data_IF_199543923038
#
_entry.id   IF_199543923038
#
_cell.length_a   1.000
_cell.length_b   1.000
_cell.length_c   1.000
_cell.angle_alpha   90.00
_cell.angle_beta   90.00
_cell.angle_gamma   90.00
#
_symmetry.space_group_name_H-M   'P 1'
#
loop_
_entity.id
_entity.type
_entity.pdbx_description
1 polymer ?
#
# COMPACT_ATOMS: atom_id res chain seq x y z
N UNK A 1 6.90 0.21 -17.65
CA UNK A 1 6.38 -0.84 -17.79
C UNK A 1 7.47 -1.82 -16.46
N UNK A 2 6.48 -3.20 -16.14
CA UNK A 2 7.65 -4.08 -15.14
C UNK A 2 7.84 -5.12 -15.67
N UNK A 3 8.44 -6.22 -14.88
CA UNK A 3 8.41 -7.39 -15.26
C UNK A 3 7.27 -8.13 -15.54
N UNK A 4 6.66 -9.40 -16.25
CA UNK A 4 6.02 -9.32 -15.79
C UNK A 4 5.75 -10.52 -15.12
N UNK A 5 6.31 -11.31 -14.58
CA UNK A 5 6.78 -12.51 -13.37
C UNK A 5 6.54 -11.73 -12.04
N UNK A 6 7.13 -10.25 -12.02
CA UNK A 6 7.17 -9.90 -10.95
C UNK A 6 5.37 -9.24 -10.78
N UNK A 7 4.89 -8.41 -11.49
CA UNK A 7 3.55 -8.33 -11.91
C UNK A 7 2.45 -9.34 -11.30
N UNK A 8 3.00 -10.47 -11.73
CA UNK A 8 1.53 -11.76 -11.78
C UNK A 8 2.46 -12.40 -10.21
N UNK A 9 3.31 -12.19 -9.79
CA UNK A 9 3.90 -12.68 -8.15
C UNK A 9 2.67 -11.72 -7.38
N UNK A 10 2.89 -10.82 -7.62
CA UNK A 10 2.00 -9.40 -6.90
C UNK A 10 0.95 -9.67 -6.75
N UNK A 11 0.02 -9.67 -7.83
CA UNK A 11 -1.63 -10.37 -7.96
C UNK A 11 -1.98 -11.77 -7.66
N UNK A 12 -1.34 -12.77 -7.47
CA UNK A 12 -1.39 -13.88 -6.92
C UNK A 12 -1.69 -13.93 -5.20
N UNK A 13 -0.28 -13.29 -5.13
CA UNK A 13 -0.21 -12.97 -3.49
C UNK A 13 -1.52 -11.98 -2.90
N UNK A 14 -2.03 -10.96 -3.89
CA UNK A 14 -2.86 -10.07 -3.46
C UNK A 14 -4.26 -11.12 -3.70
N UNK A 15 -4.75 -12.12 -4.47
CA UNK A 15 -5.78 -12.39 -4.59
C UNK A 15 -6.02 -14.18 -3.59
N UNK A 16 -4.62 -14.24 -3.07
CA UNK A 16 -4.39 -15.24 -2.10
C UNK A 16 -5.27 -14.83 -1.07
N UNK A 17 -4.64 -13.61 -0.72
CA UNK A 17 -5.02 -12.93 0.59
C UNK A 17 -6.39 -12.79 0.94
N UNK A 18 -7.71 -12.14 -0.10
CA UNK A 18 -9.04 -12.21 -0.77
C UNK A 18 -9.29 -13.68 -0.99
N UNK A 19 -9.14 -14.36 -1.19
CA UNK A 19 -9.51 -15.77 -1.27
C UNK A 19 -9.25 -16.38 0.07
N UNK A 20 -8.42 -16.80 1.06
CA UNK A 20 -8.43 -17.13 2.27
C UNK A 20 -9.46 -17.35 3.09
N UNK A 21 -10.43 -15.80 3.81
CA UNK A 21 -11.65 -15.98 4.39
C UNK A 21 -13.25 -16.45 3.84
N UNK A 22 -12.39 -16.60 2.28
CA UNK A 22 -13.59 -16.82 1.61
C UNK A 22 -13.43 -18.37 1.37
N UNK A 23 -12.25 -19.16 1.36
CA UNK A 23 -12.51 -20.95 1.55
C UNK A 23 -12.60 -21.55 2.38
N UNK A 24 -12.09 -20.51 4.18
CA UNK A 24 -12.33 -20.60 5.09
C UNK A 24 -13.72 -20.18 5.67
N UNK A 25 -14.63 -20.53 4.92
CA UNK A 25 -16.21 -20.41 5.11
C UNK A 25 -16.43 -18.81 6.14
N UNK A 26 -15.37 -17.85 6.41
CA UNK A 26 -15.27 -16.65 6.88
C UNK A 26 -16.04 -15.47 6.62
N UNK A 27 -16.48 -15.34 5.09
CA UNK A 27 -16.46 -14.33 4.18
C UNK A 27 -17.50 -15.42 3.28
N UNK A 28 -18.20 -14.52 2.46
CA UNK A 28 -19.33 -15.20 1.64
C UNK A 28 -18.46 -14.86 -0.13
N UNK A 29 -18.42 -14.08 0.13
CA UNK A 29 -17.22 -13.22 -1.36
C UNK A 29 -17.24 -11.89 -1.18
N UNK A 30 -16.11 -11.16 -2.29
CA UNK A 30 -16.04 -10.24 -1.98
C UNK A 30 -16.23 -9.46 -3.54
N UNK A 31 -17.03 -8.48 -3.74
CA UNK A 31 -17.54 -7.91 -5.06
C UNK A 31 -16.65 -6.39 -4.82
N UNK A 32 -15.74 -6.00 -6.06
CA UNK A 32 -15.16 -4.86 -6.17
C UNK A 32 -15.83 -3.83 -5.98
N UNK A 33 -16.14 -2.51 -5.92
CA UNK A 33 -16.97 -1.36 -5.53
C UNK A 33 -17.04 -0.89 -6.99
N UNK A 34 -18.39 -0.30 -7.36
CA UNK A 34 -18.22 0.66 -8.54
C UNK A 34 -17.61 2.10 -8.31
N UNK A 35 -17.41 2.61 -7.14
CA UNK A 35 -17.07 3.49 -7.26
C UNK A 35 -15.50 3.46 -6.81
N UNK A 36 -15.07 2.38 -6.63
CA UNK A 36 -13.84 2.49 -6.30
C UNK A 36 -12.82 1.84 -7.67
N UNK A 37 -14.12 1.14 -8.46
CA UNK A 37 -13.12 1.17 -9.81
C UNK A 37 -13.44 1.78 -10.38
N UNK A 38 -14.42 2.63 -10.52
CA UNK A 38 -14.41 4.04 -11.22
C UNK A 38 -12.94 5.47 -10.95
N UNK A 39 -13.41 5.38 -9.43
CA UNK A 39 -11.92 6.31 -9.09
C UNK A 39 -10.93 5.72 -9.65
N UNK A 40 -10.45 4.16 -9.60
CA UNK A 40 -9.00 4.36 -9.98
C UNK A 40 -9.08 4.35 -11.21
N UNK A 41 -9.58 3.65 -12.13
CA UNK A 41 -9.61 3.69 -13.58
C UNK A 41 -9.29 5.44 -13.93
N UNK A 42 -10.13 6.54 -13.68
CA UNK A 42 -9.88 7.86 -13.49
C UNK A 42 -8.64 8.28 -13.47
N UNK A 43 -8.27 7.77 -12.33
CA UNK A 43 -6.72 7.90 -11.73
C UNK A 43 -5.28 7.72 -12.84
N UNK A 44 -5.76 6.14 -12.90
CA UNK A 44 -5.10 5.53 -13.99
C UNK A 44 -4.56 6.01 -15.31
N UNK A 45 -5.80 6.50 -15.76
CA UNK A 45 -5.64 7.27 -17.19
C UNK A 45 -4.88 8.82 -16.89
N UNK A 46 -5.19 9.72 -16.25
CA UNK A 46 -4.86 10.88 -15.70
C UNK A 46 -3.47 10.45 -15.21
N UNK A 47 -2.72 9.76 -14.81
CA UNK A 47 -1.22 9.30 -14.79
C UNK A 47 -0.65 8.56 -16.28
N UNK A 48 -1.66 7.81 -17.01
CA UNK A 48 -1.15 7.29 -18.27
C UNK A 48 -1.15 8.49 -18.99
N UNK A 49 -1.96 8.77 -19.32
CA UNK A 49 -2.01 10.42 -20.43
C UNK A 49 -1.02 11.47 -20.38
N UNK A 50 0.03 11.44 -19.50
CA UNK A 50 1.09 12.12 -19.37
C UNK A 50 2.64 11.11 -19.74
N UNK A 51 2.27 9.59 -20.11
CA UNK A 51 3.22 8.78 -20.57
C UNK A 51 3.69 9.11 -21.91
N UNK A 52 4.68 8.25 -22.51
CA UNK A 52 4.73 7.84 -23.55
C UNK A 52 3.87 6.88 -24.48
N UNK A 53 3.23 6.06 -24.01
CA UNK A 53 2.30 5.42 -24.95
C UNK A 53 0.95 6.19 -24.87
N UNK A 54 0.79 7.58 -24.43
CA UNK A 54 -0.27 8.44 -25.05
C UNK A 54 -0.40 8.72 -26.42
N UNK A 55 1.34 8.35 -26.91
CA UNK A 55 1.10 9.15 -28.47
C UNK A 55 1.42 7.94 -29.48
N UNK A 56 1.79 7.09 -29.09
CA UNK A 56 2.48 5.80 -29.69
C UNK A 56 1.27 4.63 -30.55
N UNK A 57 0.75 4.78 -31.44
CA UNK A 57 0.31 3.20 -31.81
C UNK A 57 0.61 2.01 -30.95
N UNK A 58 0.07 1.40 -30.34
CA UNK A 58 0.97 0.30 -29.54
C UNK A 58 -0.95 -0.41 -28.92
N UNK A 59 -0.49 -2.16 -28.71
CA UNK A 59 -1.26 -2.72 -28.22
C UNK A 59 -2.14 -2.73 -27.00
N UNK A 60 -0.94 -1.86 -26.57
CA UNK A 60 -1.61 -1.28 -24.48
C UNK A 60 -2.38 -0.15 -24.93
N UNK A 61 -2.68 0.28 -25.81
CA UNK A 61 -4.24 1.47 -26.21
C UNK A 61 -5.45 0.79 -26.62
N UNK A 62 -6.60 1.23 -26.58
CA UNK A 62 -7.32 1.09 -28.01
C UNK A 62 -7.26 1.91 -28.98
N UNK A 63 -8.11 1.85 -30.05
CA UNK A 63 -7.85 3.14 -31.39
C UNK A 63 -8.66 4.43 -30.91
N UNK A 64 -7.57 5.78 -31.80
CA UNK A 64 -8.28 6.69 -31.80
C UNK A 64 -7.45 7.66 -30.85
N UNK A 65 -7.43 9.04 -30.62
CA UNK A 65 -6.87 10.42 -30.81
C UNK A 65 -6.60 10.47 -28.78
N UNK A 66 -7.66 10.35 -28.28
CA UNK A 66 -7.38 10.27 -26.98
C UNK A 66 -8.23 8.36 -26.35
N UNK A 67 -7.51 7.26 -26.93
CA UNK A 67 -8.06 6.20 -26.88
C UNK A 67 -7.30 5.30 -25.39
N UNK A 68 -7.99 5.11 -24.56
CA UNK A 68 -7.52 4.12 -23.95
C UNK A 68 -6.59 3.64 -23.27
N UNK A 69 -5.57 3.59 -22.56
CA UNK A 69 -4.52 2.55 -22.20
C UNK A 69 -5.18 1.86 -21.25
N UNK A 70 -5.08 0.52 -21.73
CA UNK A 70 -5.40 -0.79 -20.30
C UNK A 70 -5.10 -1.70 -20.15
N UNK A 71 -3.63 -1.73 -20.66
CA UNK A 71 -2.89 -3.14 -20.45
C UNK A 71 -1.53 -2.37 -19.40
N UNK A 72 -1.24 -1.62 -19.36
CA UNK A 72 -0.18 -0.47 -18.21
C UNK A 72 -0.59 -0.07 -16.93
N UNK A 73 0.39 -0.71 -16.14
CA UNK A 73 0.29 -0.18 -14.79
C UNK A 73 0.73 1.55 -14.50
N UNK A 74 0.07 2.20 -14.14
CA UNK A 74 -0.06 3.52 -14.05
C UNK A 74 1.52 4.42 -13.18
N UNK A 75 1.77 3.55 -12.47
CA UNK A 75 2.98 3.76 -11.48
C UNK A 75 4.14 2.87 -11.74
N UNK A 76 5.20 3.29 -11.08
CA UNK A 76 6.72 2.77 -11.01
C UNK A 76 6.12 1.68 -10.61
N UNK A 77 7.56 0.44 -10.26
CA UNK A 77 7.28 -0.37 -9.50
C UNK A 77 7.32 -1.12 -8.05
N UNK A 78 7.97 0.37 -7.55
CA UNK A 78 7.38 0.39 -5.87
C UNK A 78 6.35 0.72 -5.55
N UNK A 79 5.58 1.71 -6.45
CA UNK A 79 3.87 2.19 -6.33
C UNK A 79 3.05 0.39 -6.57
N UNK A 80 3.66 -0.14 -7.76
CA UNK A 80 3.06 -1.74 -8.02
C UNK A 80 2.67 -2.39 -6.83
N UNK A 81 4.22 -2.59 -6.16
CA UNK A 81 4.13 -3.52 -5.01
C UNK A 81 3.88 -3.05 -3.76
N UNK A 82 3.78 -2.15 -3.65
CA UNK A 82 2.86 -1.03 -2.21
C UNK A 82 1.16 -1.33 -2.65
N UNK A 83 0.65 -1.34 -3.60
CA UNK A 83 -0.68 -1.39 -4.04
C UNK A 83 -1.36 -2.89 -3.71
N UNK A 84 -0.02 -4.30 -4.36
CA UNK A 84 -0.89 -4.87 -4.04
C UNK A 84 -0.03 -5.71 -2.78
N UNK A 85 0.51 -5.21 -2.00
CA UNK A 85 1.26 -5.52 -0.72
C UNK A 85 0.05 -6.39 0.03
N UNK A 86 -1.26 -5.76 0.15
CA UNK A 86 -2.23 -5.74 0.99
C UNK A 86 -3.59 -5.69 0.55
N UNK A 87 -4.57 -5.89 0.78
CA UNK A 87 -6.00 -5.80 0.45
C UNK A 87 -6.38 -4.38 0.48
N UNK A 88 -6.90 -3.67 0.18
CA UNK A 88 -7.54 -2.56 0.48
C UNK A 88 -8.63 -2.73 1.08
N UNK A 89 -9.72 -3.40 2.01
CA UNK A 89 -10.91 -3.83 2.04
C UNK A 89 -11.84 -2.82 1.96
N UNK A 90 -11.66 -1.79 1.83
CA UNK A 90 -12.52 -0.24 1.66
C UNK A 90 -13.08 -0.58 0.39
N UNK A 91 -12.24 -1.05 -0.85
CA UNK A 91 -12.55 -0.95 -2.31
C UNK A 91 -13.62 -2.35 -2.34
N UNK A 92 -13.52 -3.12 -1.88
CA UNK A 92 -14.53 -4.12 -1.58
C UNK A 92 -16.08 -4.21 -0.89
N UNK A 93 -17.12 -4.60 -1.50
CA UNK A 93 -18.79 -4.80 -1.01
C UNK A 93 -17.90 -6.36 -0.55
N UNK A 94 -18.25 -6.72 0.68
CA UNK A 94 -18.65 -8.00 1.19
C UNK A 94 -19.57 -8.77 1.33
N UNK A 95 -20.06 -10.11 1.07
CA UNK A 95 -21.73 -11.11 1.16
C UNK A 95 -21.08 -11.96 2.41
N UNK A 96 -21.41 -11.53 3.87
CA UNK A 96 -21.74 -12.27 4.94
C UNK A 96 -20.18 -12.17 5.41
N UNK A 97 -19.67 -12.25 6.58
CA UNK A 97 -18.79 -11.84 7.53
C UNK A 97 -18.20 -10.83 8.00
N UNK A 98 -19.60 -10.32 8.59
CA UNK A 98 -19.26 -8.38 9.14
C UNK A 98 -18.67 -8.98 10.55
N UNK A 99 -18.50 -9.97 11.43
CA UNK A 99 -17.89 -10.21 12.70
C UNK A 99 -16.07 -9.98 11.81
N UNK A 100 -16.06 -10.75 11.04
CA UNK A 100 -14.34 -11.16 10.55
C UNK A 100 -13.75 -9.58 10.27
N UNK A 101 -14.47 -9.10 9.37
CA UNK A 101 -13.87 -7.94 9.44
C UNK A 101 -13.46 -6.47 10.20
N UNK A 102 -14.49 -6.90 11.22
CA UNK A 102 -14.31 -6.25 12.80
C UNK A 102 -13.03 -7.05 13.36
N UNK A 103 -13.06 -7.53 13.45
CA UNK A 103 -12.09 -8.54 14.14
C UNK A 103 -10.54 -8.22 13.40
N UNK A 104 -10.60 -8.35 12.01
CA UNK A 104 -9.50 -7.64 11.60
C UNK A 104 -8.99 -6.20 11.43
N UNK A 105 -10.39 -5.22 11.54
CA UNK A 105 -9.71 -4.09 11.31
C UNK A 105 -9.66 -3.66 13.16
N UNK A 106 -9.83 -4.44 14.04
CA UNK A 106 -9.03 -4.19 15.64
C UNK A 106 -7.28 -4.60 15.10
N UNK A 107 -7.37 -5.57 14.69
CA UNK A 107 -6.24 -6.30 14.80
C UNK A 107 -5.06 -5.19 13.35
N UNK A 108 -5.70 -4.92 12.87
CA UNK A 108 -5.12 -4.09 12.35
C UNK A 108 -4.39 -2.48 12.58
N UNK A 109 -5.52 -1.87 13.53
CA UNK A 109 -5.54 -0.76 14.09
C UNK A 109 -4.43 -1.31 15.35
N UNK A 110 -4.31 -2.20 16.26
CA UNK A 110 -3.84 -2.93 17.22
C UNK A 110 -2.42 -2.58 16.43
N UNK A 111 -1.78 -3.66 15.65
CA UNK A 111 -0.69 -3.81 14.92
C UNK A 111 -0.12 -2.04 14.43
N UNK A 112 -0.59 -1.32 14.20
CA UNK A 112 -0.49 0.64 13.54
C UNK A 112 -0.27 0.82 14.95
N UNK A 113 -0.54 0.85 15.97
CA UNK A 113 -0.64 1.31 17.54
C UNK A 113 0.98 0.88 17.88
N UNK A 114 1.46 -0.52 18.02
CA UNK A 114 2.65 -1.04 18.29
C UNK A 114 3.55 -0.46 17.98
N UNK A 115 3.71 -0.54 16.09
CA UNK A 115 4.57 -0.07 15.43
C UNK A 115 4.59 1.64 15.73
N UNK A 116 4.11 2.56 15.63
CA UNK A 116 4.34 3.46 16.14
C UNK A 116 5.02 3.81 17.56
N UNK A 117 4.22 2.91 18.84
CA UNK A 117 4.69 2.87 19.99
C UNK A 117 5.99 2.45 19.82
N UNK A 118 6.78 1.42 19.02
CA UNK A 118 7.91 0.89 18.50
C UNK A 118 8.68 2.38 18.09
N UNK A 119 8.48 3.14 17.49
CA UNK A 119 9.30 3.99 16.94
C UNK A 119 9.76 5.52 17.74
N UNK A 120 8.32 5.44 18.30
CA UNK A 120 8.28 6.83 19.30
C UNK A 120 9.30 6.41 21.01
N UNK A 121 9.39 5.42 20.92
CA UNK A 121 10.15 4.47 21.83
C UNK A 121 11.99 4.69 21.38
N UNK A 122 11.75 3.82 20.36
CA UNK A 122 13.33 4.04 19.60
C UNK A 122 13.90 5.52 19.36
N UNK A 123 12.77 6.43 19.25
CA UNK A 123 13.36 8.23 19.29
C UNK A 123 13.61 8.54 20.88
N UNK A 124 13.11 8.52 21.95
CA UNK A 124 12.97 8.87 22.85
C UNK A 124 14.37 8.44 23.11
N UNK A 125 14.42 7.18 23.24
CA UNK A 125 15.76 6.51 23.51
C UNK A 125 17.39 7.44 23.01
N UNK A 126 17.31 7.19 21.85
CA UNK A 126 18.35 8.36 20.77
C UNK A 126 18.64 9.87 21.55
N UNK A 127 17.43 10.39 21.94
CA UNK A 127 17.49 11.60 22.55
C UNK A 127 17.82 11.73 23.80
N UNK A 128 17.36 10.94 24.67
CA UNK A 128 17.74 10.22 26.20
C UNK A 128 19.11 10.18 26.32
N UNK A 129 19.60 9.56 25.23
CA UNK A 129 21.01 8.97 25.08
C UNK A 129 22.36 10.54 24.83
N UNK A 130 21.77 11.08 23.93
CA UNK A 130 22.10 12.09 23.58
C UNK A 130 22.55 13.02 24.14
N UNK A 131 21.32 13.74 25.08
CA UNK A 131 21.15 14.67 25.92
C UNK A 131 22.08 13.82 27.12
N UNK A 132 22.56 12.21 27.62
CA UNK A 132 23.41 12.51 28.61
C UNK A 132 24.97 12.50 28.33
N UNK A 133 24.73 12.09 27.02
CA UNK A 133 26.28 12.64 26.55
C UNK A 133 26.52 13.85 26.58
N UNK A 134 25.86 14.98 26.14
CA UNK A 134 25.77 16.37 26.26
C UNK A 134 26.38 16.70 27.67
N UNK A 135 25.36 16.49 28.73
CA UNK A 135 25.47 16.55 30.21
C UNK A 135 27.01 16.04 30.50
N UNK A 136 27.53 14.82 29.87
CA UNK A 136 28.34 14.23 30.34
C UNK A 136 29.87 15.10 29.95
N UNK A 137 29.68 16.03 28.84
CA UNK A 137 30.78 15.92 28.34
C UNK A 137 30.80 17.96 28.48
N UNK A 138 29.68 18.62 29.04
CA UNK A 138 29.69 20.03 29.94
C UNK A 138 30.38 19.64 31.61
N UNK A 139 29.93 18.27 32.02
CA UNK A 139 30.44 18.39 33.60
C UNK A 139 32.37 18.19 33.53
N UNK A 140 32.93 17.39 31.66
CA UNK A 140 33.95 17.62 31.79
C UNK A 140 34.78 18.30 32.00
N UNK A 141 34.08 19.27 30.69
CA UNK A 141 34.75 20.69 31.26
C UNK A 141 35.14 21.83 31.74
N UNK A 142 33.82 21.59 32.62
CA UNK A 142 33.89 22.48 34.32
C UNK A 142 35.18 21.78 35.07
N UNK A 143 35.53 20.84 34.81
CA UNK A 143 36.56 20.14 35.72
C UNK A 143 38.11 20.29 35.27
N UNK A 144 38.00 20.39 33.77
CA UNK A 144 39.64 20.86 33.65
C UNK A 144 39.90 22.56 33.24
N UNK A 145 38.95 22.81 33.83
CA UNK A 145 39.40 24.82 33.88
C UNK A 145 39.41 24.86 35.78
#
# INVERSE_FOLDING_TARGET
HASVIFAEELQMNYVSELLKPVLQGKVGSFVPRNESTRSWNKWAQSCLNSHVWSGCASWYRADGADAKIFALWPGGNIHMWWSFRKPNWKHFEMVGGENWLLKRRALDSIGAILRVGLAVAGIGGLVLTALGQSNALVIFSQKTL
#
